data_IF_648348539004
#
_entry.id   IF_648348539004
#
_cell.length_a   1.000
_cell.length_b   1.000
_cell.length_c   1.000
_cell.angle_alpha   90.00
_cell.angle_beta   90.00
_cell.angle_gamma   90.00
#
_symmetry.space_group_name_H-M   'P 1'
#
loop_
_entity.id
_entity.type
_entity.pdbx_description
1 polymer ?
#
# COMPACT_ATOMS: atom_id res chain seq x y z
N UNK A 1 20.43 16.61 44.26
CA UNK A 1 19.44 16.69 44.01
C UNK A 1 20.07 15.60 42.53
N UNK A 2 19.84 14.05 42.33
CA UNK A 2 20.83 13.66 41.39
C UNK A 2 20.25 13.04 40.42
N UNK A 3 20.36 13.40 39.56
CA UNK A 3 19.37 12.92 37.89
C UNK A 3 20.00 11.83 37.55
N UNK A 4 19.24 10.60 37.79
CA UNK A 4 19.56 9.31 37.66
C UNK A 4 19.61 9.17 36.04
N UNK A 5 20.41 9.15 35.42
CA UNK A 5 20.82 8.89 34.02
C UNK A 5 19.81 7.81 33.83
N UNK A 6 19.64 7.52 32.73
CA UNK A 6 18.94 6.36 31.88
C UNK A 6 19.66 5.46 31.04
N UNK A 7 19.77 4.24 31.89
CA UNK A 7 20.69 2.95 31.44
C UNK A 7 20.08 2.63 29.94
N UNK A 8 20.66 2.44 28.72
CA UNK A 8 20.89 1.63 27.51
C UNK A 8 20.13 0.47 27.59
N UNK A 9 19.93 -0.50 28.48
CA UNK A 9 19.29 -1.08 28.95
C UNK A 9 17.99 -0.97 29.11
N UNK A 10 17.64 -0.29 30.43
CA UNK A 10 16.11 0.45 30.53
C UNK A 10 15.57 1.10 29.25
N UNK A 11 16.61 1.32 28.24
CA UNK A 11 15.52 2.24 27.12
C UNK A 11 14.54 1.16 26.16
N UNK A 12 16.56 -0.13 26.16
CA UNK A 12 15.75 -0.62 25.24
C UNK A 12 14.58 -1.39 25.96
N UNK A 13 14.43 -2.01 26.87
CA UNK A 13 13.80 -2.65 27.97
C UNK A 13 11.85 -2.19 27.68
N UNK A 14 12.21 -0.74 27.53
CA UNK A 14 10.71 0.38 27.69
C UNK A 14 10.07 0.60 26.35
N UNK A 15 11.28 0.52 25.42
CA UNK A 15 10.68 0.22 23.85
C UNK A 15 10.03 -0.73 23.23
N UNK A 16 10.54 -2.33 23.79
CA UNK A 16 9.82 -3.46 23.29
C UNK A 16 8.20 -3.68 24.18
N UNK A 17 7.93 -3.13 25.13
CA UNK A 17 6.99 -2.70 25.60
C UNK A 17 6.03 -1.52 25.11
N UNK A 18 6.57 -1.18 24.50
CA UNK A 18 5.45 -0.45 23.44
C UNK A 18 4.91 -0.81 22.20
N UNK A 19 5.48 -1.35 21.85
CA UNK A 19 5.35 -2.28 21.05
C UNK A 19 4.15 -3.51 21.14
N UNK A 20 4.07 -3.59 22.07
CA UNK A 20 3.33 -5.09 22.78
C UNK A 20 1.29 -4.22 23.42
N UNK A 21 1.64 -3.28 23.21
CA UNK A 21 0.24 -2.36 23.56
C UNK A 21 -0.93 -2.00 22.66
N UNK A 22 -1.23 -2.95 21.67
CA UNK A 22 -2.86 -2.81 20.71
C UNK A 22 -2.92 -3.96 20.23
N UNK A 23 -3.16 -5.16 20.80
CA UNK A 23 -3.85 -6.12 19.79
C UNK A 23 -4.96 -6.40 21.12
N UNK A 24 -6.08 -5.05 20.64
CA UNK A 24 -7.16 -4.93 21.17
C UNK A 24 -8.22 -5.83 19.68
N UNK A 25 -8.01 -7.42 20.51
CA UNK A 25 -8.64 -8.61 19.63
C UNK A 25 -10.28 -8.15 20.25
N UNK A 26 -11.15 -7.45 19.25
CA UNK A 26 -12.24 -6.69 19.44
C UNK A 26 -12.46 -7.02 18.38
N UNK A 27 -14.00 -7.41 17.80
CA UNK A 27 -14.45 -7.02 15.89
C UNK A 27 -13.83 -5.53 15.01
N UNK A 28 -12.89 -5.11 15.47
CA UNK A 28 -12.40 -4.19 15.08
C UNK A 28 -11.04 -3.87 14.43
N UNK A 29 -10.85 -3.55 12.99
CA UNK A 29 -9.73 -3.77 12.12
C UNK A 29 -8.78 -3.83 12.45
N UNK A 30 -7.53 -4.47 11.73
CA UNK A 30 -6.02 -4.09 12.40
C UNK A 30 -5.67 -2.17 12.11
N UNK A 31 -5.12 -1.94 13.54
CA UNK A 31 -4.69 -0.44 13.17
C UNK A 31 -3.16 -1.21 12.74
N UNK A 32 -2.62 -0.73 11.58
CA UNK A 32 -1.13 -1.15 11.12
C UNK A 32 -0.58 0.91 11.08
N UNK A 33 -0.21 1.00 12.27
CA UNK A 33 0.83 2.15 12.36
C UNK A 33 2.07 1.74 11.36
N UNK A 34 2.33 2.25 10.69
CA UNK A 34 3.94 2.51 9.55
C UNK A 34 4.82 3.61 10.34
N UNK A 35 5.53 3.00 11.06
CA UNK A 35 7.03 4.45 11.94
C UNK A 35 7.17 5.18 11.18
N UNK A 36 7.57 5.43 9.56
CA UNK A 36 8.00 5.97 8.52
C UNK A 36 7.25 6.75 8.12
N UNK A 37 5.90 6.76 8.15
CA UNK A 37 5.05 7.65 7.28
C UNK A 37 3.55 7.42 8.25
N UNK A 38 3.54 8.72 9.64
CA UNK A 38 2.33 8.26 10.70
C UNK A 38 0.86 8.40 9.78
N UNK A 39 1.12 7.08 9.23
CA UNK A 39 -0.52 7.17 8.65
C UNK A 39 -0.88 5.70 9.18
N UNK A 40 -2.07 5.84 9.91
CA UNK A 40 -2.57 4.12 10.03
C UNK A 40 -3.56 3.72 8.78
N UNK A 41 -4.18 2.43 8.68
CA UNK A 41 -4.64 1.59 7.57
C UNK A 41 -5.37 0.76 8.99
N UNK A 42 -6.94 1.08 7.85
CA UNK A 42 -7.85 -0.04 8.74
C UNK A 42 -8.24 -0.95 7.76
N UNK A 43 -8.13 -2.73 8.43
CA UNK A 43 -8.83 -3.14 7.67
C UNK A 43 -9.56 -4.36 8.90
N UNK A 44 -10.65 -5.17 8.28
CA UNK A 44 -11.58 -5.85 9.05
C UNK A 44 -11.34 -7.08 8.31
N UNK A 45 -11.33 -7.63 7.72
CA UNK A 45 -10.94 -9.44 6.94
C UNK A 45 -9.90 -9.70 6.79
N UNK A 46 -8.85 -8.77 6.40
CA UNK A 46 -7.59 -9.03 6.01
C UNK A 46 -6.93 -8.97 7.19
N UNK A 47 -5.80 -9.77 7.59
CA UNK A 47 -5.01 -9.91 9.03
C UNK A 47 -3.78 -8.95 8.56
N UNK A 48 -2.94 -7.95 9.40
CA UNK A 48 -2.02 -6.98 9.69
C UNK A 48 -1.12 -7.91 8.65
N UNK A 49 -0.47 -8.83 8.21
CA UNK A 49 0.76 -9.48 7.40
C UNK A 49 0.44 -9.04 6.11
N UNK A 50 -0.81 -9.76 5.57
CA UNK A 50 -1.64 -9.61 4.49
C UNK A 50 -1.91 -8.21 3.89
N UNK A 51 -2.25 -7.27 4.64
CA UNK A 51 -2.69 -5.96 4.62
C UNK A 51 -1.40 -4.79 3.68
N UNK A 52 -0.52 -5.52 5.10
CA UNK A 52 1.00 -4.82 4.57
C UNK A 52 1.41 -5.32 3.31
N UNK A 53 1.56 -6.79 3.50
CA UNK A 53 2.41 -7.39 1.96
C UNK A 53 1.83 -6.50 0.68
N UNK A 54 0.12 -6.43 0.93
CA UNK A 54 -0.55 -5.83 -0.79
C UNK A 54 -0.33 -4.23 -0.56
N UNK A 55 -0.18 -3.40 0.52
CA UNK A 55 0.38 -2.08 0.51
C UNK A 55 1.69 -2.28 -0.37
N UNK A 56 2.72 -2.81 -0.42
CA UNK A 56 3.79 -2.90 -0.26
C UNK A 56 3.74 -3.79 -2.03
N UNK A 57 2.99 -4.54 -1.97
CA UNK A 57 3.08 -5.12 -3.67
C UNK A 57 2.47 -3.95 -4.59
N UNK A 58 1.44 -3.35 -3.90
CA UNK A 58 0.80 -2.29 -4.95
C UNK A 58 2.32 -1.48 -5.23
N UNK A 59 2.70 -0.89 -4.33
CA UNK A 59 3.97 0.06 -4.58
C UNK A 59 5.01 -0.42 -5.89
N UNK A 60 5.45 -1.96 -5.76
CA UNK A 60 6.15 -2.45 -6.48
C UNK A 60 5.95 -2.63 -7.65
N UNK A 61 4.30 -2.85 -7.98
CA UNK A 61 4.18 -2.95 -9.55
C UNK A 61 3.91 -1.41 -9.82
N UNK A 62 3.53 -0.46 -9.00
CA UNK A 62 3.19 1.12 -9.42
C UNK A 62 4.36 2.21 -8.96
N UNK A 63 5.49 1.92 -8.76
CA UNK A 63 6.22 2.79 -8.15
C UNK A 63 6.28 4.47 -8.50
N UNK A 64 6.13 5.05 -7.54
CA UNK A 64 5.96 6.55 -7.50
C UNK A 64 6.69 6.87 -6.25
N UNK A 65 8.26 7.79 -6.55
CA UNK A 65 8.82 8.36 -5.53
C UNK A 65 7.53 9.62 -5.11
N UNK A 66 7.13 9.83 -5.94
CA UNK A 66 6.38 11.19 -4.87
C UNK A 66 5.41 11.26 -4.02
N UNK A 67 5.06 9.55 -4.38
CA UNK A 67 3.65 9.26 -3.38
C UNK A 67 4.45 8.09 -2.28
N UNK A 68 3.78 8.66 -1.34
CA UNK A 68 3.78 7.62 0.35
C UNK A 68 3.08 6.42 -0.20
N UNK A 69 3.28 5.79 0.95
CA UNK A 69 2.51 4.59 1.15
C UNK A 69 1.28 4.52 1.39
N UNK A 70 0.69 5.83 2.13
CA UNK A 70 -0.44 6.29 2.29
C UNK A 70 -1.95 6.13 1.31
N UNK A 71 -1.29 6.43 -0.11
CA UNK A 71 -2.10 6.17 -1.22
C UNK A 71 -2.17 4.91 -1.35
N UNK A 72 -1.40 3.95 -1.18
CA UNK A 72 -1.57 2.30 -2.17
C UNK A 72 -2.26 2.07 -0.51
N UNK A 73 -2.34 2.00 0.56
CA UNK A 73 -3.28 1.89 1.62
C UNK A 73 -4.49 1.94 1.12
N UNK A 74 -5.20 2.83 0.66
CA UNK A 74 -6.32 2.89 0.43
C UNK A 74 -7.02 1.85 -0.71
N UNK A 75 -6.03 1.74 -1.35
CA UNK A 75 -6.00 0.65 -2.54
C UNK A 75 -6.32 -0.18 -2.04
N UNK A 76 -5.99 -1.32 -0.38
CA UNK A 76 -5.91 -2.70 0.18
C UNK A 76 -6.80 -2.24 1.22
N UNK A 77 -7.39 -1.25 1.61
CA UNK A 77 -9.09 -0.42 2.31
C UNK A 77 -9.96 -0.85 0.95
N UNK A 78 -9.86 -0.82 -0.42
CA UNK A 78 -10.88 -1.37 -1.37
C UNK A 78 -10.70 -2.33 -1.27
N UNK A 79 -9.39 -3.29 -1.20
CA UNK A 79 -9.87 -4.44 -1.68
C UNK A 79 -10.30 -5.32 -0.35
N UNK A 80 -10.17 -4.86 1.07
CA UNK A 80 -10.65 -5.24 2.54
C UNK A 80 -12.18 -5.48 2.29
N UNK A 81 -12.92 -4.31 1.83
CA UNK A 81 -14.41 -4.56 1.65
C UNK A 81 -14.60 -5.28 1.13
N UNK A 82 -14.03 -5.21 -0.11
CA UNK A 82 -14.42 -6.41 -1.09
C UNK A 82 -14.31 -7.16 -0.29
N UNK A 83 -13.32 -8.09 0.07
CA UNK A 83 -13.30 -9.07 0.91
C UNK A 83 -14.30 -9.29 2.03
N UNK A 84 -14.88 -8.47 2.65
CA UNK A 84 -15.88 -8.12 3.51
C UNK A 84 -16.86 -9.21 2.97
N UNK A 85 -17.57 -9.27 1.60
CA UNK A 85 -18.26 -9.53 0.74
C UNK A 85 -18.18 -10.31 0.06
N UNK A 86 -17.20 -10.91 0.02
CA UNK A 86 -16.40 -12.13 -1.29
C UNK A 86 -15.47 -13.21 -0.23
N UNK A 87 -16.01 -14.12 0.23
CA UNK A 87 -14.78 -15.01 0.80
C UNK A 87 -13.90 -15.80 0.51
N UNK A 88 -14.52 -15.70 -1.20
CA UNK A 88 -13.30 -16.31 -2.73
C UNK A 88 -12.43 -15.43 -2.74
N UNK A 89 -13.18 -14.44 -2.94
CA UNK A 89 -11.67 -13.13 -3.12
C UNK A 89 -11.03 -12.76 -2.06
N UNK A 90 -11.02 -12.70 -0.91
CA UNK A 90 -10.63 -12.63 0.28
C UNK A 90 -9.77 -13.87 0.84
N UNK A 91 -10.05 -15.17 0.21
CA UNK A 91 -8.82 -16.25 0.33
C UNK A 91 -8.45 -16.63 -0.92
N UNK A 92 -8.43 -15.60 -2.12
CA UNK A 92 -7.32 -15.61 -3.51
C UNK A 92 -5.92 -14.32 -2.76
N UNK A 93 -6.51 -13.51 -1.64
CA UNK A 93 -5.37 -12.70 -1.36
C UNK A 93 -4.87 -13.01 -0.54
N UNK A 94 -5.36 -14.02 0.96
CA UNK A 94 -4.76 -14.79 1.88
C UNK A 94 -3.83 -15.68 1.24
N UNK A 95 -4.14 -16.34 0.82
CA UNK A 95 -3.39 -17.62 -0.47
C UNK A 95 -2.14 -17.31 -1.04
N UNK A 96 -2.72 -15.87 -2.37
CA UNK A 96 -1.75 -15.27 -2.63
C UNK A 96 -0.68 -14.59 -2.03
N UNK A 97 -0.55 -13.97 -0.71
CA UNK A 97 0.48 -13.80 0.25
C UNK A 97 0.81 -14.50 1.00
N UNK A 98 0.31 -15.98 1.29
CA UNK A 98 1.24 -17.33 1.62
C UNK A 98 2.16 -17.36 0.51
N UNK A 99 1.56 -17.78 -0.42
CA UNK A 99 2.33 -18.31 -1.40
C UNK A 99 3.51 -17.26 -2.31
N UNK A 100 3.30 -15.90 -2.01
CA UNK A 100 4.85 -15.12 -2.43
C UNK A 100 5.76 -14.94 -1.62
N UNK A 101 4.86 -15.05 -0.20
CA UNK A 101 6.37 -15.54 1.09
C UNK A 101 6.89 -17.31 0.90
N UNK A 102 5.56 -18.22 0.32
CA UNK A 102 6.87 -19.41 0.21
C UNK A 102 7.74 -19.71 -1.24
N UNK A 103 7.71 -18.54 -1.81
CA UNK A 103 8.83 -18.17 -2.72
C UNK A 103 10.16 -18.67 -2.33
N UNK A 104 10.43 -17.96 -1.49
CA UNK A 104 12.11 -18.03 -0.49
C UNK A 104 12.27 -18.76 0.80
N UNK A 105 11.14 -19.33 1.00
CA UNK A 105 10.82 -19.72 2.68
C UNK A 105 11.10 -18.60 3.32
N UNK A 106 10.77 -17.48 3.00
CA UNK A 106 10.68 -16.25 3.98
C UNK A 106 9.87 -15.28 3.88
N UNK A 107 9.50 -14.41 4.76
CA UNK A 107 8.16 -13.21 4.43
C UNK A 107 8.72 -12.24 3.35
N UNK A 108 8.19 -11.69 2.41
CA UNK A 108 8.20 -11.42 0.97
C UNK A 108 8.99 -10.05 1.64
N UNK A 109 8.12 -9.44 2.51
CA UNK A 109 8.35 -7.71 3.36
C UNK A 109 10.29 -7.70 3.77
N UNK A 110 10.47 -8.78 3.68
CA UNK A 110 11.82 -8.88 4.57
C UNK A 110 12.77 -9.35 3.45
N UNK A 111 12.81 -10.07 2.18
CA UNK A 111 13.31 -9.74 0.92
C UNK A 111 13.90 -8.55 0.38
N UNK A 112 15.57 -8.26 -0.18
CA UNK A 112 15.69 -8.06 -0.48
C UNK A 112 15.00 -6.93 -2.05
N UNK A 113 14.92 -5.52 -2.58
CA UNK A 113 13.86 -5.60 -3.50
C UNK A 113 14.28 -5.85 -4.84
N UNK A 114 15.76 -6.74 -5.07
CA UNK A 114 15.82 -7.65 -6.28
C UNK A 114 15.20 -9.11 -5.95
N UNK A 115 14.83 -9.80 -4.73
CA UNK A 115 14.08 -10.63 -4.85
C UNK A 115 12.65 -10.59 -5.01
N UNK A 116 12.63 -9.25 -4.29
CA UNK A 116 10.96 -8.91 -4.05
C UNK A 116 10.65 -8.99 -5.76
N UNK A 117 11.39 -8.08 -6.52
CA UNK A 117 10.72 -8.47 -8.10
C UNK A 117 10.97 -9.65 -8.62
N UNK A 118 11.99 -10.54 -8.61
CA UNK A 118 11.89 -11.87 -9.00
C UNK A 118 10.82 -12.73 -8.78
N UNK A 119 10.16 -12.67 -7.42
CA UNK A 119 9.53 -13.14 -6.52
C UNK A 119 7.80 -12.93 -7.33
N UNK A 120 8.18 -11.44 -7.70
CA UNK A 120 6.74 -11.03 -8.32
C UNK A 120 6.92 -11.72 -9.71
N UNK A 121 7.68 -11.14 -10.26
CA UNK A 121 7.58 -11.79 -11.70
C UNK A 121 7.26 -13.62 -12.13
N UNK A 122 7.32 -13.88 -11.04
CA UNK A 122 7.00 -15.51 -11.02
C UNK A 122 5.94 -15.79 -10.66
N UNK A 123 5.32 -15.01 -10.31
CA UNK A 123 3.67 -15.01 -9.75
C UNK A 123 2.93 -13.94 -11.06
N UNK A 124 3.18 -13.45 -12.12
CA UNK A 124 2.39 -12.58 -12.85
C UNK A 124 1.73 -12.57 -13.64
N UNK A 125 1.60 -14.05 -13.86
CA UNK A 125 -0.13 -14.52 -14.45
C UNK A 125 -0.84 -15.51 -13.33
N UNK A 126 -0.70 -14.92 -12.34
CA UNK A 126 -1.51 -15.94 -11.16
C UNK A 126 -2.38 -15.03 -11.03
N UNK A 127 -3.96 -15.70 -10.71
CA UNK A 127 -4.81 -14.98 -10.55
C UNK A 127 -5.08 -13.69 -9.44
N UNK A 128 -4.39 -13.85 -8.24
CA UNK A 128 -3.57 -13.38 -7.48
C UNK A 128 -2.76 -11.32 -7.80
N UNK A 129 -1.97 -11.97 -8.46
CA UNK A 129 -1.15 -10.63 -9.24
C UNK A 129 -1.90 -9.92 -9.74
N UNK A 130 -2.87 -10.70 -11.21
CA UNK A 130 -3.61 -9.98 -11.92
C UNK A 130 -5.15 -8.78 -11.22
N UNK A 131 -5.59 -9.85 -9.90
CA UNK A 131 -6.72 -9.08 -9.23
C UNK A 131 -5.98 -7.61 -8.69
N UNK A 132 -4.72 -8.18 -7.78
CA UNK A 132 -4.10 -6.89 -7.18
C UNK A 132 -3.51 -5.64 -8.22
N UNK A 133 -3.00 -6.06 -9.40
CA UNK A 133 -2.99 -5.19 -10.41
C UNK A 133 -4.01 -4.75 -10.99
N UNK A 134 -5.24 -5.09 -10.97
CA UNK A 134 -6.39 -4.60 -11.82
C UNK A 134 -7.06 -3.70 -10.76
N UNK A 135 -7.06 -3.86 -9.47
CA UNK A 135 -7.25 -2.76 -8.23
C UNK A 135 -6.63 -1.94 -8.39
N UNK A 136 -5.47 -1.85 -8.56
CA UNK A 136 -4.13 -1.14 -8.63
C UNK A 136 -4.53 0.10 -8.94
N UNK A 137 -5.17 -0.21 -10.85
CA UNK A 137 -5.01 0.93 -12.00
C UNK A 137 -6.74 1.12 -12.02
N UNK A 138 -7.33 0.09 -11.36
CA UNK A 138 -9.21 -0.01 -11.69
C UNK A 138 -9.79 1.43 -11.22
N UNK A 139 -11.13 1.95 -11.21
CA UNK A 139 -11.93 2.46 -10.63
C UNK A 139 -11.66 3.29 -9.55
N UNK A 140 -11.78 2.42 -8.33
CA UNK A 140 -11.02 2.87 -7.24
C UNK A 140 -9.42 2.70 -6.64
N UNK A 141 -8.75 2.94 -7.71
CA UNK A 141 -7.03 1.86 -7.59
C UNK A 141 -6.27 3.37 -7.42
N UNK A 142 -5.08 3.87 -7.61
CA UNK A 142 -4.32 4.87 -7.28
C UNK A 142 -4.55 5.92 -8.12
N UNK A 143 -4.85 5.75 -9.32
CA UNK A 143 -4.98 6.89 -9.92
C UNK A 143 -6.44 7.68 -10.30
N UNK A 144 -7.09 7.08 -9.51
CA UNK A 144 -8.75 7.61 -9.32
C UNK A 144 -8.88 8.58 -8.33
N UNK A 145 -7.80 8.58 -7.41
CA UNK A 145 -7.52 8.82 -6.25
C UNK A 145 -7.46 10.76 -6.82
N UNK A 146 -8.28 11.28 -6.22
CA UNK A 146 -8.09 12.75 -6.96
C UNK A 146 -6.63 13.73 -6.01
N UNK A 147 -6.26 13.21 -4.81
CA UNK A 147 -5.34 13.62 -3.59
C UNK A 147 -3.62 13.18 -4.61
N UNK A 148 -3.86 12.29 -5.93
CA UNK A 148 -2.47 11.72 -6.48
C UNK A 148 -1.98 12.16 -7.86
N UNK A 149 -3.48 13.36 -8.25
CA UNK A 149 -3.63 13.72 -9.38
C UNK A 149 -2.75 15.00 -9.79
N UNK A 150 -2.36 15.53 -8.74
CA UNK A 150 -1.89 17.11 -8.28
C UNK A 150 -0.36 16.24 -8.61
N UNK A 151 0.03 14.96 -8.54
CA UNK A 151 1.74 14.88 -8.04
C UNK A 151 2.09 14.43 -9.75
N UNK A 152 1.00 14.90 -10.83
CA UNK A 152 0.99 14.15 -11.89
C UNK A 152 0.91 15.46 -12.63
N UNK A 153 0.06 16.55 -12.35
CA UNK A 153 -0.34 17.68 -13.01
C UNK A 153 -1.54 17.36 -13.63
N UNK A 154 -2.50 16.38 -13.15
CA UNK A 154 -3.56 16.05 -13.85
C UNK A 154 -4.60 16.78 -12.85
N UNK A 155 -5.55 17.34 -13.73
CA UNK A 155 -6.60 18.79 -12.58
C UNK A 155 -7.96 17.89 -12.67
N UNK A 156 -7.81 16.43 -13.59
CA UNK A 156 -9.57 15.92 -13.29
C UNK A 156 -9.92 16.24 -14.59
N UNK A 157 -11.20 15.24 -14.39
CA UNK A 157 -11.81 14.97 -15.91
C UNK A 157 -12.10 17.00 -16.58
N UNK A 158 -11.67 16.57 -17.79
CA UNK A 158 -11.57 18.13 -18.96
C UNK A 158 -13.39 18.49 -18.96
N UNK A 159 -14.14 17.60 -18.43
CA UNK A 159 -15.93 17.40 -19.17
C UNK A 159 -16.05 18.71 -18.08
N UNK A 160 -15.93 18.27 -16.42
CA UNK A 160 -16.03 19.06 -15.35
C UNK A 160 -15.81 20.79 -15.69
N UNK A 161 -14.61 21.51 -16.61
CA UNK A 161 -14.27 22.51 -16.88
C UNK A 161 -14.64 22.66 -18.67
N UNK A 162 -15.70 22.57 -19.45
CA UNK A 162 -15.89 22.69 -20.57
C UNK A 162 -15.48 21.48 -21.38
N UNK A 163 -14.71 20.81 -21.41
CA UNK A 163 -13.96 19.64 -22.66
C UNK A 163 -12.54 20.18 -22.46
N UNK A 164 -12.47 19.85 -23.94
CA UNK A 164 -11.08 19.83 -24.52
C UNK A 164 -11.16 21.24 -25.18
N UNK A 165 -12.32 22.01 -25.32
CA UNK A 165 -12.10 23.56 -26.34
C UNK A 165 -11.34 23.93 -26.44
N UNK A 166 -10.99 24.26 -24.86
CA UNK A 166 -10.55 25.63 -24.26
C UNK A 166 -8.74 25.39 -23.81
N UNK A 167 -8.70 23.75 -23.70
CA UNK A 167 -7.88 23.28 -22.68
C UNK A 167 -6.88 21.79 -23.31
N UNK A 168 -5.87 21.73 -22.52
CA UNK A 168 -4.80 20.57 -23.30
C UNK A 168 -3.98 20.88 -24.77
N UNK A 169 -4.22 22.18 -24.43
CA UNK A 169 -2.80 23.33 -25.20
C UNK A 169 -2.03 23.20 -24.29
N UNK A 170 -0.78 23.42 -25.12
CA UNK A 170 0.74 23.41 -24.67
C UNK A 170 0.73 22.97 -23.12
N UNK A 171 0.11 21.84 -22.84
CA UNK A 171 0.09 21.03 -21.97
C UNK A 171 1.50 20.28 -21.50
N UNK A 172 2.41 19.94 -22.51
CA UNK A 172 3.59 19.54 -22.70
C UNK A 172 4.73 20.10 -22.75
N UNK A 173 5.30 21.13 -22.14
CA UNK A 173 6.08 22.22 -21.07
C UNK A 173 7.96 21.41 -21.52
N UNK A 174 7.91 19.99 -21.72
CA UNK A 174 9.13 19.24 -21.68
C UNK A 174 9.44 19.13 -23.41
N UNK A 175 9.07 19.59 -24.14
CA UNK A 175 9.05 19.37 -25.44
C UNK A 175 10.42 20.86 -25.98
N UNK A 176 11.09 20.04 -26.55
CA UNK A 176 12.29 21.22 -27.05
C UNK A 176 11.29 22.26 -28.03
N UNK A 177 11.63 23.61 -27.42
CA UNK A 177 11.13 24.61 -29.02
C UNK A 177 11.42 24.63 -29.91
N UNK A 178 10.59 24.74 -31.10
CA UNK A 178 11.20 24.68 -32.72
C UNK A 178 12.15 25.47 -32.88
#
# INVERSE_FOLDING_TARGET
>A
MSTKGMNRRRFLQTSSLALAGAAVVGSMGAILPDPTNAWAMSTTTLDAHTALTLVKLCRAIYPHDALGDTYYAKIVEELDKKAQTDPDFARVLQEGVAALDAVYHVQWLDLSEGYKRHALKSMESTPFFQTVRGFSIGSTGLYSQPLVWRHFGYEGPSWRFGGYLTRGFDDIGWLPED
#
